data_IF_587227886575
#
_entry.id   IF_587227886575
#
_cell.length_a   1.000
_cell.length_b   1.000
_cell.length_c   1.000
_cell.angle_alpha   90.00
_cell.angle_beta   90.00
_cell.angle_gamma   90.00
#
_symmetry.space_group_name_H-M   'P 1'
#
loop_
_entity.id
_entity.type
_entity.pdbx_description
1 polymer ?
#
# COMPACT_ATOMS: atom_id res chain seq x y z
N UNK A 1 10.52 -8.77 2.01
CA UNK A 1 11.40 -8.86 2.65
C UNK A 1 11.22 -8.66 4.36
N UNK A 2 10.36 -8.14 4.45
CA UNK A 2 9.99 -8.06 5.95
C UNK A 2 8.50 -9.60 6.31
N UNK A 3 8.99 -10.16 5.19
CA UNK A 3 8.02 -11.34 5.64
C UNK A 3 7.46 -11.74 7.12
N UNK A 4 6.82 -11.87 7.94
CA UNK A 4 6.34 -12.30 9.49
C UNK A 4 7.42 -11.72 10.13
N UNK A 5 8.31 -10.53 9.87
CA UNK A 5 8.63 -10.24 10.51
C UNK A 5 7.83 -8.93 11.68
N UNK A 6 7.32 -9.56 12.53
CA UNK A 6 6.30 -9.04 13.42
C UNK A 6 6.43 -8.24 14.42
N UNK A 7 7.82 -7.63 14.55
CA UNK A 7 8.11 -6.73 15.56
C UNK A 7 8.77 -5.68 14.53
N UNK A 8 8.97 -5.97 13.40
CA UNK A 8 9.68 -4.68 12.73
C UNK A 8 8.47 -3.55 12.79
N UNK A 9 9.09 -2.69 12.94
CA UNK A 9 8.63 -0.71 12.68
C UNK A 9 9.96 0.15 12.52
N UNK A 10 10.45 -0.19 11.64
CA UNK A 10 11.34 0.70 11.21
C UNK A 10 11.29 1.45 10.34
N UNK A 11 12.27 2.84 10.15
CA UNK A 11 11.74 4.03 9.09
C UNK A 11 12.28 3.59 7.83
N UNK A 12 11.46 3.58 6.96
CA UNK A 12 11.81 3.53 5.04
C UNK A 12 11.56 4.39 4.68
N UNK A 13 11.67 5.68 5.24
CA UNK A 13 11.24 7.34 3.90
C UNK A 13 12.37 7.03 3.33
N UNK A 14 13.88 7.31 3.63
CA UNK A 14 15.31 7.08 2.55
C UNK A 14 15.29 5.97 1.81
N UNK A 15 14.31 5.08 1.42
CA UNK A 15 14.75 4.14 0.61
C UNK A 15 14.32 4.26 -0.71
N UNK A 16 15.00 3.95 -1.40
CA UNK A 16 14.63 4.34 -3.49
C UNK A 16 14.08 2.73 -3.76
N UNK A 17 12.97 3.06 -4.20
CA UNK A 17 12.28 1.95 -4.92
C UNK A 17 11.39 1.79 -6.53
N UNK A 18 12.36 2.84 -6.74
CA UNK A 18 11.60 3.31 -7.78
C UNK A 18 11.98 2.27 -9.02
N UNK A 19 13.27 1.18 -8.88
CA UNK A 19 13.43 0.15 -9.68
C UNK A 19 12.98 -0.78 -9.72
N UNK A 20 12.06 -1.31 -8.30
CA UNK A 20 11.68 -2.45 -8.10
C UNK A 20 10.43 -2.79 -8.71
N UNK A 21 10.44 -4.50 -9.25
CA UNK A 21 9.37 -4.63 -10.19
C UNK A 21 8.44 -5.46 -8.98
N UNK A 22 9.01 -6.09 -8.02
CA UNK A 22 8.20 -6.89 -7.19
C UNK A 22 8.13 -6.56 -5.78
N UNK A 23 7.29 -5.89 -4.89
CA UNK A 23 7.24 -6.09 -3.11
C UNK A 23 5.87 -7.12 -2.78
N UNK A 24 5.79 -7.99 -3.65
CA UNK A 24 4.96 -9.18 -3.05
C UNK A 24 5.51 -9.34 -1.48
N UNK A 25 3.93 -9.76 -0.98
CA UNK A 25 4.54 -10.13 0.64
C UNK A 25 5.50 -9.54 1.23
N UNK A 26 5.54 -8.31 0.85
CA UNK A 26 6.78 -7.31 1.16
C UNK A 26 6.44 -7.34 3.02
N UNK A 27 5.59 -6.74 3.20
CA UNK A 27 5.21 -7.04 4.73
C UNK A 27 4.30 -7.51 5.28
N UNK A 28 3.85 -8.62 4.86
CA UNK A 28 3.05 -9.71 5.27
C UNK A 28 2.80 -9.66 6.50
N UNK A 29 2.33 -10.08 7.51
CA UNK A 29 2.43 -10.20 9.01
C UNK A 29 3.06 -9.40 9.55
N UNK A 30 3.77 -8.38 9.16
CA UNK A 30 4.60 -7.63 10.21
C UNK A 30 3.86 -6.47 10.81
N UNK A 31 3.60 -7.89 11.70
CA UNK A 31 1.84 -6.67 12.84
C UNK A 31 2.69 -5.59 13.26
N UNK A 32 3.50 -5.02 13.93
CA UNK A 32 3.59 -4.12 14.70
C UNK A 32 4.33 -3.07 13.24
N UNK A 33 4.29 -3.71 12.29
CA UNK A 33 4.89 -2.41 11.11
C UNK A 33 3.46 -1.11 10.88
N UNK A 34 3.85 0.20 10.76
CA UNK A 34 2.80 1.20 10.62
C UNK A 34 3.68 2.54 10.04
N UNK A 35 4.88 2.18 9.23
CA UNK A 35 5.89 2.99 8.51
C UNK A 35 5.51 4.07 7.55
N UNK A 36 5.55 5.42 7.58
CA UNK A 36 5.18 6.11 6.49
C UNK A 36 5.93 5.62 5.15
N UNK A 37 5.08 4.86 4.13
CA UNK A 37 5.65 4.77 2.86
C UNK A 37 5.24 5.73 1.32
N UNK A 38 4.45 6.73 2.05
CA UNK A 38 3.92 7.57 1.22
C UNK A 38 5.19 8.24 0.24
N UNK A 39 6.31 8.33 0.55
CA UNK A 39 7.31 9.16 -0.67
C UNK A 39 7.44 7.92 -1.73
N UNK A 40 7.29 6.36 -1.22
CA UNK A 40 8.02 5.27 -2.46
C UNK A 40 7.10 5.40 -3.72
N UNK A 41 8.11 5.73 -4.39
CA UNK A 41 7.72 5.52 -6.19
C UNK A 41 7.75 3.92 -6.70
N UNK A 42 6.45 3.39 -6.75
CA UNK A 42 5.90 2.36 -6.64
C UNK A 42 5.71 2.24 -8.63
N UNK A 43 5.70 2.81 -9.33
CA UNK A 43 5.35 3.16 -10.73
C UNK A 43 5.73 2.17 -11.54
N UNK A 44 7.48 1.57 -11.08
CA UNK A 44 7.97 0.35 -11.66
C UNK A 44 7.38 -1.42 -11.09
N UNK A 45 6.46 -0.89 -10.08
CA UNK A 45 6.03 -2.57 -9.57
C UNK A 45 5.25 -3.36 -10.50
N UNK A 46 5.11 -4.57 -10.68
CA UNK A 46 4.08 -4.83 -11.66
C UNK A 46 3.69 -6.33 -10.71
N UNK A 47 3.65 -6.13 -9.44
CA UNK A 47 3.20 -7.26 -8.29
C UNK A 47 3.26 -6.78 -6.88
N UNK A 48 2.36 -6.58 -6.48
CA UNK A 48 1.64 -6.20 -5.45
C UNK A 48 1.72 -6.88 -4.06
N UNK A 49 1.00 -8.32 -4.83
CA UNK A 49 -0.18 -9.78 -3.77
C UNK A 49 1.07 -9.64 -2.54
N UNK A 50 -0.31 -9.40 -1.53
CA UNK A 50 -0.29 -9.59 -0.43
C UNK A 50 0.80 -8.82 0.26
N UNK A 51 1.40 -7.73 -0.28
CA UNK A 51 2.17 -6.71 0.82
C UNK A 51 2.19 -6.36 1.78
N UNK A 52 0.72 -5.96 2.30
CA UNK A 52 0.49 -6.06 3.63
C UNK A 52 -0.55 -6.59 4.57
N UNK A 53 -1.03 -8.17 3.87
CA UNK A 53 -1.62 -8.85 4.05
C UNK A 53 -1.19 -9.25 5.79
N UNK A 54 -2.16 -9.25 6.56
CA UNK A 54 -2.33 -9.11 8.12
C UNK A 54 -1.19 -7.98 8.92
N UNK A 55 -0.71 -7.25 8.66
CA UNK A 55 -0.42 -6.29 9.09
C UNK A 55 -0.81 -5.16 9.85
N UNK A 56 -1.59 -5.98 10.35
CA UNK A 56 -2.49 -5.48 11.69
C UNK A 56 -2.79 -3.90 12.38
N UNK A 57 -1.56 -3.35 12.26
CA UNK A 57 -1.06 -1.93 12.70
C UNK A 57 -0.68 -0.83 11.27
N UNK A 58 -0.40 -1.64 10.52
CA UNK A 58 -0.35 -0.80 9.26
C UNK A 58 -1.52 0.08 8.78
N UNK A 59 -1.56 1.19 9.06
CA UNK A 59 -2.79 2.30 8.43
C UNK A 59 -2.43 3.74 8.30
N UNK A 60 -1.26 4.05 7.24
CA UNK A 60 -1.08 4.89 6.18
C UNK A 60 -1.45 5.84 5.22
N UNK A 61 -1.48 6.52 5.59
CA UNK A 61 -2.01 7.28 3.83
C UNK A 61 -1.06 7.65 2.86
N UNK A 62 -2.01 6.46 1.85
CA UNK A 62 -0.55 6.17 0.19
C UNK A 62 -1.01 6.85 -0.92
N UNK A 63 -2.11 7.92 -0.58
CA UNK A 63 -2.74 8.62 -1.87
C UNK A 63 -2.05 8.97 -2.89
N UNK A 64 -0.76 9.19 -2.78
CA UNK A 64 0.60 9.79 -3.48
C UNK A 64 0.65 8.23 -4.49
N UNK A 65 0.21 7.04 -4.30
CA UNK A 65 0.27 5.94 -4.88
C UNK A 65 -0.87 5.99 -6.22
N UNK A 66 -1.96 7.04 -6.04
CA UNK A 66 -3.13 6.54 -6.62
C UNK A 66 -2.70 6.92 -8.39
N UNK A 67 -1.70 7.51 -8.25
CA UNK A 67 -1.75 7.57 -9.67
C UNK A 67 -0.35 7.18 -10.65
N UNK A 68 -0.12 5.72 -9.86
CA UNK A 68 1.19 5.03 -10.56
C UNK A 68 0.70 3.54 -9.66
N UNK A 69 0.04 3.44 -9.70
CA UNK A 69 -0.39 1.86 -8.61
C UNK A 69 -1.16 0.96 -9.54
N UNK A 70 -0.07 -0.38 -9.44
CA UNK A 70 -0.25 -1.47 -10.53
C UNK A 70 -2.12 -2.27 -10.01
N UNK A 71 -2.50 -1.45 -10.66
CA UNK A 71 -4.11 -2.33 -10.57
C UNK A 71 -4.27 -3.20 -10.54
N UNK A 72 -3.98 -4.21 -11.80
CA UNK A 72 -3.74 -5.56 -12.25
C UNK A 72 -3.23 -6.69 -10.60
N UNK A 73 -2.21 -5.80 -10.58
CA UNK A 73 -1.01 -7.06 -8.97
C UNK A 73 -1.01 -6.86 -8.17
N UNK A 74 -2.47 -6.37 -7.99
CA UNK A 74 -2.63 -5.97 -6.48
C UNK A 74 -3.51 -6.56 -5.55
N UNK A 75 -3.79 -7.92 -6.08
CA UNK A 75 -4.82 -8.74 -5.10
C UNK A 75 -4.59 -8.71 -3.62
N UNK A 76 -5.17 -8.77 -2.13
CA UNK A 76 -5.43 -9.51 -1.27
C UNK A 76 -4.59 -8.22 -0.33
N UNK A 77 -3.66 -7.06 -0.66
CA UNK A 77 -2.92 -5.88 -0.30
C UNK A 77 -3.35 -5.60 0.98
N UNK A 78 -4.30 -5.43 1.08
CA UNK A 78 -4.52 -4.65 2.86
C UNK A 78 -5.40 -5.85 3.27
N UNK A 79 -5.86 -7.05 2.68
CA UNK A 79 -6.57 -8.09 3.70
C UNK A 79 -6.09 -8.61 4.99
N UNK A 80 -6.62 -8.16 6.21
CA UNK A 80 -7.06 -8.30 7.15
C UNK A 80 -5.42 -6.95 7.75
N UNK A 81 -5.46 -6.38 7.41
CA UNK A 81 -4.42 -5.05 8.02
C UNK A 81 -4.96 -3.84 8.27
N UNK A 82 -4.40 -3.19 9.11
CA UNK A 82 -4.95 -1.53 10.16
C UNK A 82 -5.48 -0.68 9.10
N UNK A 83 -6.29 -1.20 7.35
CA UNK A 83 -6.80 -0.29 6.71
C UNK A 83 -8.27 -0.13 7.14
N UNK A 84 -8.50 1.34 6.85
CA UNK A 84 -10.55 1.38 6.56
C UNK A 84 -10.55 0.50 5.71
N UNK A 85 -9.77 -0.13 4.49
CA UNK A 85 -10.73 -0.82 3.12
C UNK A 85 -9.57 -1.50 3.29
N UNK A 86 -10.00 -3.35 3.51
CA UNK A 86 -8.81 -3.87 3.67
C UNK A 86 -8.70 -4.96 2.38
N UNK A 87 -9.42 -5.00 1.28
CA UNK A 87 -9.28 -6.13 -0.04
C UNK A 87 -8.27 -5.36 -0.91
N UNK A 88 -8.68 -4.85 -2.14
CA UNK A 88 -8.03 -3.78 -2.97
C UNK A 88 -8.76 -2.54 -3.39
N UNK A 89 -7.51 -1.55 -4.05
CA UNK A 89 -7.96 -0.34 -3.89
C UNK A 89 -8.84 -0.42 -5.08
N UNK A 90 -10.37 0.15 -5.10
CA UNK A 90 -11.07 -0.08 -6.57
C UNK A 90 -10.98 1.35 -6.89
N UNK A 91 -10.72 1.58 -8.51
CA UNK A 91 -10.38 2.03 -9.10
C UNK A 91 -11.91 3.29 -9.30
N UNK A 92 -13.25 2.81 -8.51
CA UNK A 92 -14.72 3.33 -9.08
C UNK A 92 -15.30 4.12 -7.86
N UNK A 93 -14.28 4.21 -6.64
CA UNK A 93 -14.86 4.76 -5.31
C UNK A 93 -14.07 5.96 -4.98
N UNK A 94 -13.39 6.23 -6.01
CA UNK A 94 -12.24 7.64 -5.32
C UNK A 94 -11.80 7.55 -4.16
N UNK A 95 -11.86 6.24 -3.31
CA UNK A 95 -11.42 6.62 -1.97
C UNK A 95 -9.82 5.71 -1.80
N UNK A 96 -9.71 5.96 -0.33
CA UNK A 96 -8.65 6.34 -0.08
C UNK A 96 -7.84 4.97 -0.26
N UNK A 97 -6.19 4.96 -0.38
CA UNK A 97 -5.21 3.90 0.10
C UNK A 97 -5.10 3.95 1.36
N UNK A 98 -5.66 2.84 1.82
CA UNK A 98 -6.01 2.90 3.06
C UNK A 98 -6.26 3.26 4.39
N UNK A 99 -5.71 4.42 4.35
CA UNK A 99 -5.95 5.39 5.32
C UNK A 99 -7.07 6.77 4.90
N UNK A 100 -8.19 6.53 6.22
CA UNK A 100 -9.68 7.51 5.21
C UNK A 100 -9.40 8.83 5.08
N UNK A 101 -8.55 9.42 5.17
CA UNK A 101 -8.50 11.27 5.24
C UNK A 101 -7.80 11.85 4.39
N UNK A 102 -7.82 11.51 3.10
CA UNK A 102 -7.22 12.32 2.55
C UNK A 102 -6.87 12.39 0.92
N UNK A 103 -7.60 11.10 0.57
CA UNK A 103 -7.81 11.18 -1.03
C UNK A 103 -8.99 12.09 -1.64
N UNK A 104 -8.35 13.27 -1.90
CA UNK A 104 -9.16 13.68 -2.55
C UNK A 104 -8.96 13.70 -4.27
N UNK A 105 -9.31 12.59 -4.60
CA UNK A 105 -8.54 12.48 -6.61
C UNK A 105 -9.55 13.51 -6.92
N UNK A 106 -9.66 14.78 -7.75
CA UNK A 106 -10.02 15.17 -8.36
C UNK A 106 -10.60 15.16 -9.48
N UNK A 107 -10.30 13.70 -9.77
CA UNK A 107 -10.70 13.33 -11.00
C UNK A 107 -11.80 12.14 -11.17
N UNK A 108 -12.74 12.90 -11.01
CA UNK A 108 -14.30 12.49 -11.36
C UNK A 108 -14.74 13.59 -12.78
N UNK A 109 -13.72 13.29 -13.57
CA UNK A 109 -14.58 13.53 -15.17
C UNK A 109 -14.04 12.92 -16.13
N UNK A 110 -14.74 11.77 -16.16
CA UNK A 110 -14.92 10.84 -17.34
C UNK A 110 -16.36 11.40 -18.00
N UNK A 111 -15.94 12.26 -19.19
CA UNK A 111 -17.05 13.08 -19.76
C UNK A 111 -17.65 11.86 -20.78
#
# INVERSE_FOLDING_TARGET
MFFNATLFNGDLTGWDVSSITSMKSMFENALAFNGDLSSWDVSSVVDMTEMFRGADTFNQDLCAWADIFPYSSASNIFTNSGCTYDDTPQLDQGGPFCASSSCTTTVWRHG
#
